data_IF_368795094256
#
_entry.id   IF_368795094256
#
_cell.length_a   1.000
_cell.length_b   1.000
_cell.length_c   1.000
_cell.angle_alpha   90.00
_cell.angle_beta   90.00
_cell.angle_gamma   90.00
#
_symmetry.space_group_name_H-M   'P 1'
#
loop_
_entity.id
_entity.type
_entity.pdbx_description
1 polymer ?
#
# COMPACT_ATOMS: atom_id res chain seq x y z
N UNK A 1 14.82 49.08 -24.85
CA UNK A 1 15.77 47.55 -24.41
C UNK A 1 14.45 47.30 -23.25
N UNK A 2 13.67 48.27 -22.30
CA UNK A 2 13.26 48.46 -20.92
C UNK A 2 12.03 46.87 -21.26
N UNK A 3 11.20 47.46 -22.67
CA UNK A 3 10.09 46.81 -22.68
C UNK A 3 10.03 45.33 -23.24
N UNK A 4 11.15 44.81 -23.46
CA UNK A 4 11.20 43.08 -24.40
C UNK A 4 11.99 42.97 -22.87
N UNK A 5 12.17 43.34 -21.78
CA UNK A 5 12.92 42.63 -20.36
C UNK A 5 11.72 42.22 -19.39
N UNK A 6 10.49 43.38 -19.65
CA UNK A 6 9.48 42.88 -18.83
C UNK A 6 8.42 41.60 -19.43
N UNK A 7 8.62 41.53 -20.74
CA UNK A 7 7.65 40.57 -21.16
C UNK A 7 8.49 39.51 -21.33
N UNK A 8 9.42 39.60 -21.22
CA UNK A 8 10.35 38.02 -20.34
C UNK A 8 10.27 37.70 -19.33
N UNK A 9 10.03 38.69 -18.25
CA UNK A 9 9.70 38.68 -16.89
C UNK A 9 8.46 38.30 -16.65
N UNK A 10 7.51 38.55 -17.62
CA UNK A 10 6.04 38.48 -17.46
C UNK A 10 5.76 37.01 -17.99
N UNK A 11 6.53 36.63 -18.89
CA UNK A 11 6.54 34.96 -19.68
C UNK A 11 6.95 33.78 -18.83
N UNK A 12 7.79 34.35 -18.00
CA UNK A 12 8.96 33.47 -17.04
C UNK A 12 7.73 33.29 -16.12
N UNK A 13 7.09 34.57 -15.23
CA UNK A 13 6.51 34.55 -14.23
C UNK A 13 4.92 33.75 -14.61
N UNK A 14 4.42 33.39 -15.80
CA UNK A 14 3.45 33.13 -16.02
C UNK A 14 3.65 31.43 -16.30
N UNK A 15 4.93 31.12 -16.81
CA UNK A 15 5.78 29.56 -16.63
C UNK A 15 5.24 28.59 -15.07
N UNK A 16 5.52 29.44 -14.28
CA UNK A 16 5.88 29.24 -12.99
C UNK A 16 4.34 29.02 -12.34
N UNK A 17 3.35 29.83 -12.60
CA UNK A 17 2.16 28.99 -11.94
C UNK A 17 1.38 27.88 -12.70
N UNK A 18 1.64 28.02 -13.92
CA UNK A 18 1.05 26.51 -14.97
C UNK A 18 1.85 24.86 -14.44
N UNK A 19 3.23 25.00 -13.51
CA UNK A 19 3.76 23.90 -13.00
C UNK A 19 2.91 23.16 -11.95
N UNK A 20 2.24 24.08 -10.75
CA UNK A 20 1.19 24.17 -9.77
C UNK A 20 0.74 23.17 -9.96
N UNK A 21 -0.27 23.23 -10.90
CA UNK A 21 -1.57 22.92 -10.89
C UNK A 21 -1.80 21.45 -11.44
N UNK A 22 -0.44 20.85 -12.04
CA UNK A 22 -0.78 19.43 -12.58
C UNK A 22 -0.43 18.51 -11.54
N UNK A 23 -0.01 18.82 -10.28
CA UNK A 23 0.03 17.96 -9.39
C UNK A 23 -0.82 18.08 -8.02
N UNK A 24 -1.55 19.33 -7.71
CA UNK A 24 -3.06 19.14 -7.13
C UNK A 24 -3.62 18.12 -7.69
N UNK A 25 -4.11 18.39 -8.91
CA UNK A 25 -5.05 17.43 -9.96
C UNK A 25 -4.98 15.95 -9.70
N UNK A 26 -3.37 15.53 -9.52
CA UNK A 26 -3.36 13.86 -9.49
C UNK A 26 -3.56 13.54 -7.79
N UNK A 27 -3.19 14.04 -6.79
CA UNK A 27 -3.26 14.36 -5.86
C UNK A 27 -5.13 14.11 -5.09
N UNK A 28 -5.74 15.32 -6.04
CA UNK A 28 -7.15 14.90 -5.59
C UNK A 28 -7.78 13.68 -6.21
N UNK A 29 -7.36 13.02 -7.17
CA UNK A 29 -7.91 12.22 -8.03
C UNK A 29 -7.52 10.93 -7.08
N UNK A 30 -6.50 10.60 -6.88
CA UNK A 30 -5.84 9.46 -6.71
C UNK A 30 -6.88 9.76 -4.70
N UNK A 31 -6.89 10.59 -4.20
CA UNK A 31 -7.51 10.35 -2.94
C UNK A 31 -8.92 9.99 -3.52
N UNK A 32 -9.60 11.06 -4.24
CA UNK A 32 -10.92 10.26 -4.20
C UNK A 32 -10.91 8.79 -4.72
N UNK A 33 -10.43 8.80 -5.32
CA UNK A 33 -9.93 7.09 -5.95
C UNK A 33 -9.98 6.26 -4.61
N UNK A 34 -9.54 6.46 -4.10
CA UNK A 34 -9.06 5.72 -2.62
C UNK A 34 -10.17 5.87 -1.65
N UNK A 35 -10.63 6.75 -1.40
CA UNK A 35 -12.20 7.17 -0.21
C UNK A 35 -13.09 6.15 -0.75
N UNK A 36 -13.20 5.52 -2.23
CA UNK A 36 -14.39 4.78 -2.72
C UNK A 36 -13.93 3.25 -2.18
N UNK A 37 -12.35 2.97 -1.85
CA UNK A 37 -11.98 1.41 -2.03
C UNK A 37 -12.58 0.86 -0.32
N UNK A 38 -13.23 -0.03 -0.36
CA UNK A 38 -13.66 -0.64 0.69
C UNK A 38 -13.30 -2.01 1.11
N UNK A 39 -12.96 -2.73 -0.45
CA UNK A 39 -12.50 -3.82 -0.23
C UNK A 39 -11.40 -4.13 -1.41
N UNK A 40 -10.29 -5.03 -1.55
CA UNK A 40 -9.63 -5.47 -2.52
C UNK A 40 -8.90 -6.96 -2.09
N UNK A 41 -8.86 -7.42 -3.55
CA UNK A 41 -8.70 -8.32 -3.95
C UNK A 41 -7.50 -8.18 -5.05
N UNK A 42 -6.55 -9.15 -4.60
CA UNK A 42 -4.64 -9.13 -5.84
C UNK A 42 -4.24 -10.37 -5.86
N UNK A 43 -3.37 -10.58 -6.91
CA UNK A 43 -2.43 -11.39 -6.49
C UNK A 43 -1.09 -10.34 -6.19
N UNK A 44 -0.14 -11.28 -5.34
CA UNK A 44 1.03 -10.72 -5.50
C UNK A 44 2.20 -11.60 -5.27
N UNK A 45 3.50 -10.66 -5.73
CA UNK A 45 4.64 -11.46 -5.66
C UNK A 45 5.26 -10.78 -4.63
N UNK A 46 5.66 -11.30 -3.19
CA UNK A 46 6.39 -11.13 -1.80
C UNK A 46 8.08 -11.22 -2.33
N UNK A 47 9.07 -10.18 -2.12
CA UNK A 47 10.55 -11.12 -2.25
C UNK A 47 10.95 -10.32 -0.27
N UNK A 48 11.62 -11.02 0.00
CA UNK A 48 12.34 -10.66 1.24
C UNK A 48 13.71 -11.67 0.86
N UNK A 49 14.92 -10.29 0.89
CA UNK A 49 16.28 -10.51 0.48
C UNK A 49 15.77 -11.60 -1.25
N UNK A 50 16.73 -12.73 -1.29
CA UNK A 50 16.70 -13.36 -2.25
C UNK A 50 15.22 -14.33 -2.45
N UNK A 51 14.87 -14.23 -1.26
CA UNK A 51 13.26 -15.17 -1.28
C UNK A 51 11.96 -14.84 -1.86
N UNK A 52 11.37 -15.43 -3.15
CA UNK A 52 10.23 -15.31 -3.55
C UNK A 52 8.88 -16.11 -3.58
N UNK A 53 7.88 -15.04 -2.75
CA UNK A 53 7.09 -16.25 -2.68
C UNK A 53 5.97 -15.62 -3.36
N UNK A 54 4.66 -16.18 -4.01
CA UNK A 54 3.08 -15.69 -4.33
C UNK A 54 2.13 -16.27 -3.80
N UNK A 55 1.17 -15.36 -3.88
CA UNK A 55 -0.16 -15.80 -3.57
C UNK A 55 -1.09 -14.90 -4.06
N UNK A 56 -2.39 -14.86 -3.15
CA UNK A 56 -3.25 -13.94 -3.12
C UNK A 56 -3.81 -13.42 -1.97
N UNK A 57 -4.58 -12.23 -1.97
CA UNK A 57 -4.87 -11.46 -0.53
C UNK A 57 -6.29 -10.84 -1.10
N UNK A 58 -6.64 -10.47 -0.20
CA UNK A 58 -8.23 -9.94 0.19
C UNK A 58 -8.11 -9.26 1.45
N UNK A 59 -8.20 -8.09 1.03
CA UNK A 59 -8.42 -6.28 1.98
C UNK A 59 -10.03 -6.11 1.93
N UNK A 60 -10.70 -6.36 3.00
CA UNK A 60 -11.51 -5.52 3.80
C UNK A 60 -11.03 -4.21 4.66
N UNK A 61 -11.49 -2.85 4.53
CA UNK A 61 -11.48 -1.68 5.62
C UNK A 61 -12.00 -1.75 6.53
N UNK A 62 -11.85 -1.57 7.46
CA UNK A 62 -10.49 -1.13 8.01
C UNK A 62 -10.20 -2.89 8.64
N UNK A 63 -8.87 -3.08 8.53
CA UNK A 63 -7.94 -3.67 9.42
C UNK A 63 -7.80 -5.44 9.35
N UNK A 64 -8.86 -5.99 7.86
CA UNK A 64 -9.11 -7.12 7.99
C UNK A 64 -8.25 -7.46 6.42
N UNK A 65 -7.84 -8.56 6.50
CA UNK A 65 -6.58 -8.90 5.81
C UNK A 65 -6.61 -10.69 5.33
N UNK A 66 -6.59 -11.51 4.33
CA UNK A 66 -5.93 -12.60 4.68
C UNK A 66 -5.37 -12.69 3.31
N UNK A 67 -4.54 -12.86 3.50
CA UNK A 67 -3.30 -13.43 2.28
C UNK A 67 -3.05 -15.36 2.71
N UNK A 68 -2.89 -15.75 1.25
CA UNK A 68 -2.65 -17.26 0.82
C UNK A 68 -1.11 -17.42 0.24
N UNK A 69 -0.35 -18.26 0.50
CA UNK A 69 0.59 -18.87 -0.15
C UNK A 69 0.22 -20.12 -0.27
N UNK A 70 -0.30 -20.87 -1.29
CA UNK A 70 -0.30 -22.07 -1.73
C UNK A 70 0.85 -23.09 -1.44
N UNK A 71 2.02 -22.47 -2.50
CA UNK A 71 3.05 -23.08 -2.20
C UNK A 71 3.66 -23.65 -1.15
N UNK A 72 3.64 -22.63 0.22
CA UNK A 72 3.70 -22.59 1.18
C UNK A 72 3.13 -22.90 2.65
N UNK A 73 1.91 -23.43 1.58
CA UNK A 73 0.64 -24.33 2.55
C UNK A 73 0.75 -23.55 3.98
N UNK A 74 0.90 -22.18 3.68
CA UNK A 74 1.01 -20.86 4.49
C UNK A 74 0.00 -19.94 4.29
N UNK A 75 -0.94 -19.51 5.77
CA UNK A 75 -2.01 -18.24 5.00
C UNK A 75 -1.54 -17.12 6.16
N UNK A 76 -1.69 -15.78 6.21
CA UNK A 76 -1.46 -14.42 7.11
C UNK A 76 -3.17 -14.39 6.95
N UNK A 77 -3.61 -13.66 8.13
CA UNK A 77 -4.87 -13.31 8.49
C UNK A 77 -4.83 -12.01 9.50
N UNK A 78 -5.19 -11.03 9.24
CA UNK A 78 -5.45 -9.53 10.20
C UNK A 78 -6.44 -9.79 10.60
N UNK A 79 -7.46 -9.89 11.65
CA UNK A 79 -8.81 -9.62 11.85
C UNK A 79 -9.33 -8.37 12.83
N UNK A 80 -8.03 -6.78 12.94
CA UNK A 80 -9.14 -6.48 13.51
C UNK A 80 -8.03 -5.88 14.59
N UNK A 81 -7.73 -7.13 15.23
CA UNK A 81 -6.56 -6.89 16.60
C UNK A 81 -5.65 -7.80 16.75
N UNK A 82 -5.56 -9.01 15.81
CA UNK A 82 -4.20 -9.91 15.67
C UNK A 82 -3.77 -9.90 13.97
N UNK A 83 -2.90 -10.24 14.27
CA UNK A 83 -2.40 -10.62 12.76
C UNK A 83 -1.60 -12.13 13.20
N UNK A 84 -1.97 -12.96 12.52
CA UNK A 84 -1.93 -14.99 12.42
C UNK A 84 -1.21 -14.77 11.63
N UNK A 85 0.22 -15.91 11.19
CA UNK A 85 0.98 -16.64 10.66
C UNK A 85 0.42 -18.12 10.58
N UNK A 86 -0.73 -18.48 9.81
CA UNK A 86 -1.00 -19.89 9.74
C UNK A 86 -0.10 -20.91 9.13
N UNK A 87 0.56 -21.71 9.41
CA UNK A 87 1.67 -22.68 9.03
C UNK A 87 0.99 -23.74 9.06
N UNK A 88 -0.05 -24.18 7.69
CA UNK A 88 -0.38 -25.82 7.57
C UNK A 88 -0.13 -26.95 7.77
N UNK A 89 1.32 -26.91 7.39
CA UNK A 89 2.19 -28.15 7.00
C UNK A 89 2.37 -28.60 8.61
N UNK A 90 2.53 -27.35 9.50
CA UNK A 90 3.53 -27.95 10.63
C UNK A 90 2.10 -27.97 11.83
N UNK A 91 1.02 -27.62 11.07
CA UNK A 91 -0.46 -27.46 12.72
C UNK A 91 -0.39 -26.12 13.10
N UNK A 92 0.36 -25.22 13.16
CA UNK A 92 1.16 -24.45 14.13
C UNK A 92 -0.04 -22.94 13.34
N UNK A 93 -0.42 -22.29 14.76
CA UNK A 93 -0.39 -20.42 14.44
C UNK A 93 0.25 -20.19 15.04
N UNK A 94 0.68 -19.08 14.90
CA UNK A 94 2.17 -17.73 15.29
C UNK A 94 0.72 -16.63 15.60
N UNK A 95 0.50 -15.54 16.65
CA UNK A 95 0.12 -15.38 17.25
C UNK A 95 0.71 -13.55 16.92
N UNK A 96 0.56 -12.79 16.51
CA UNK A 96 1.40 -11.25 16.85
C UNK A 96 0.39 -10.18 16.82
N UNK A 97 0.39 -9.03 17.87
CA UNK A 97 -0.31 -8.20 17.54
C UNK A 97 -0.34 -7.27 16.82
N UNK A 98 -1.92 -7.01 16.01
CA UNK A 98 -1.76 -5.95 14.43
C UNK A 98 -0.79 -4.96 14.85
N UNK A 99 -0.91 -4.14 15.66
CA UNK A 99 -0.65 -3.07 16.15
C UNK A 99 0.92 -2.57 16.27
N UNK A 100 1.54 -3.54 16.13
CA UNK A 100 2.93 -3.51 16.41
C UNK A 100 3.68 -4.51 15.10
N UNK A 101 2.63 -4.40 14.19
CA UNK A 101 3.33 -4.22 12.63
C UNK A 101 2.98 -3.86 12.00
N UNK A 102 4.28 -3.16 10.79
CA UNK A 102 3.86 -2.48 9.51
C UNK A 102 2.33 -2.46 9.26
N UNK A 103 1.98 -3.31 8.74
CA UNK A 103 0.88 -3.89 8.42
C UNK A 103 -0.43 -3.01 8.91
N UNK A 104 0.06 -2.30 10.11
CA UNK A 104 -1.42 -1.78 11.08
C UNK A 104 -1.61 -0.01 9.70
N UNK A 105 -0.54 0.63 9.17
CA UNK A 105 -0.39 1.37 8.15
C UNK A 105 -0.98 1.22 7.28
N UNK A 106 -1.14 0.18 6.49
CA UNK A 106 -1.66 -0.32 5.28
C UNK A 106 -3.08 -0.82 5.49
N UNK A 107 -3.51 -1.14 6.30
CA UNK A 107 -5.05 -1.50 6.54
C UNK A 107 -5.66 -0.63 7.45
N UNK A 108 -4.71 0.59 7.65
CA UNK A 108 -6.10 1.52 7.49
C UNK A 108 -5.81 2.58 6.72
N UNK A 109 -7.39 2.46 6.03
CA UNK A 109 -7.53 3.31 4.78
C UNK A 109 -6.95 5.26 5.01
N UNK A 110 -7.23 5.03 6.02
CA UNK A 110 -7.13 6.61 6.59
C UNK A 110 -5.94 7.26 6.81
N UNK A 111 -4.73 6.30 7.32
CA UNK A 111 -3.50 6.64 7.39
C UNK A 111 -2.72 6.81 6.03
N UNK A 112 -3.19 6.15 4.56
CA UNK A 112 -2.79 6.34 3.55
C UNK A 112 -3.52 7.35 2.75
N UNK A 113 -4.62 7.58 3.13
CA UNK A 113 -5.44 9.27 2.89
C UNK A 113 -4.40 10.52 3.00
N UNK A 114 -4.12 10.30 5.06
CA UNK A 114 -3.95 11.43 5.39
C UNK A 114 -2.80 11.67 4.53
N UNK A 115 -1.56 10.41 4.53
CA UNK A 115 -0.18 10.39 4.05
C UNK A 115 -0.52 10.80 2.43
N UNK A 116 -1.44 10.83 1.73
CA UNK A 116 -1.36 11.51 0.26
C UNK A 116 -1.80 12.56 0.55
N UNK A 117 -2.75 13.29 1.16
CA UNK A 117 -3.08 14.40 1.27
C UNK A 117 -2.06 15.58 2.09
N UNK A 118 -1.32 14.71 2.95
CA UNK A 118 -0.32 15.79 3.76
C UNK A 118 1.31 15.52 3.32
N UNK A 119 1.46 15.48 2.29
CA UNK A 119 2.74 14.60 1.83
C UNK A 119 2.88 15.09 0.48
N UNK A 120 4.39 15.50 0.15
CA UNK A 120 4.47 14.95 -1.10
C UNK A 120 5.21 14.07 -1.66
N UNK A 121 4.90 13.22 -2.85
CA UNK A 121 5.34 12.25 -3.96
C UNK A 121 6.94 12.35 -3.41
N UNK A 122 7.88 11.79 -2.90
CA UNK A 122 9.04 11.37 -3.02
C UNK A 122 9.41 11.46 -4.69
N UNK A 123 8.84 10.59 -5.43
CA UNK A 123 9.62 10.71 -7.02
C UNK A 123 8.03 10.47 -7.73
N UNK A 124 8.06 11.28 -9.04
CA UNK A 124 6.88 10.79 -10.28
C UNK A 124 7.62 10.12 -11.25
N UNK A 125 8.21 9.32 -10.96
CA UNK A 125 8.62 8.58 -12.49
C UNK A 125 7.45 8.72 -14.19
N UNK A 126 7.57 8.04 -14.40
CA UNK A 126 6.71 8.61 -15.97
C UNK A 126 5.32 8.11 -15.64
N UNK A 127 5.55 6.50 -14.86
CA UNK A 127 4.65 5.73 -14.44
C UNK A 127 4.25 5.59 -12.99
N UNK A 128 4.68 5.52 -12.40
CA UNK A 128 4.79 4.67 -10.63
C UNK A 128 4.92 6.48 -9.97
N UNK A 129 3.97 6.29 -8.84
CA UNK A 129 3.94 7.49 -7.88
C UNK A 129 5.07 6.91 -6.21
N UNK A 130 5.25 7.37 -5.85
CA UNK A 130 6.04 6.89 -4.36
C UNK A 130 5.81 7.89 -3.49
N UNK A 131 5.12 7.43 -2.76
CA UNK A 131 5.07 8.28 -1.14
C UNK A 131 5.94 7.24 0.07
N UNK A 132 6.88 8.32 1.03
CA UNK A 132 7.50 7.24 1.86
C UNK A 132 6.31 7.47 3.10
N UNK A 133 5.78 6.35 4.35
CA UNK A 133 5.02 6.78 5.44
C UNK A 133 6.82 6.67 6.49
N UNK A 134 6.68 7.15 7.28
CA UNK A 134 7.72 6.69 8.47
C UNK A 134 6.39 6.18 9.44
N UNK A 135 6.49 5.20 10.19
CA UNK A 135 5.94 4.39 11.33
C UNK A 135 6.90 4.96 12.45
N UNK A 136 5.87 4.51 13.54
CA UNK A 136 6.93 4.11 14.90
C UNK A 136 8.23 3.24 14.57
N UNK A 137 8.78 3.71 15.85
CA UNK A 137 10.35 3.03 15.28
C UNK A 137 10.99 3.43 14.21
N UNK A 138 11.21 4.83 13.54
CA UNK A 138 11.27 4.80 12.51
C UNK A 138 10.96 3.61 11.00
N UNK A 139 10.54 3.06 11.19
CA UNK A 139 10.13 2.01 10.11
C UNK A 139 9.44 2.81 8.73
N UNK A 140 9.91 2.52 7.99
CA UNK A 140 10.06 3.28 6.58
C UNK A 140 9.06 2.45 5.86
N UNK A 141 8.20 2.92 5.13
CA UNK A 141 7.02 1.94 4.00
C UNK A 141 7.00 3.02 3.20
N UNK A 142 7.74 2.53 1.71
CA UNK A 142 7.33 3.02 0.80
C UNK A 142 5.77 2.35 -0.26
N UNK A 143 5.06 3.17 -0.54
CA UNK A 143 3.59 3.04 -1.24
C UNK A 143 3.73 3.28 -2.67
N UNK A 144 3.56 2.80 -3.61
CA UNK A 144 3.41 2.37 -4.92
C UNK A 144 2.02 3.08 -5.67
N UNK A 145 1.93 3.51 -6.26
CA UNK A 145 0.45 4.17 -7.38
C UNK A 145 1.02 3.82 -8.52
N UNK A 146 -0.46 3.48 -9.08
CA UNK A 146 -0.19 4.03 -11.32
C UNK A 146 -0.30 5.07 -10.78
N UNK A 147 0.55 5.94 -11.82
CA UNK A 147 -0.03 7.04 -12.27
C UNK A 147 -1.25 7.40 -13.31
N UNK A 148 -1.60 6.14 -14.18
CA UNK A 148 -2.45 6.28 -15.03
C UNK A 148 -3.41 6.09 -14.62
N UNK A 149 -3.86 4.57 -13.98
CA UNK A 149 -4.97 3.73 -13.46
C UNK A 149 -5.31 4.30 -11.81
N UNK A 150 -4.47 5.18 -11.11
CA UNK A 150 -4.49 4.97 -9.47
C UNK A 150 -4.21 4.31 -8.79
N UNK A 151 -3.81 2.96 -8.94
CA UNK A 151 -3.84 1.71 -8.82
C UNK A 151 -3.40 1.57 -7.51
N UNK A 152 -3.10 0.91 -6.25
CA UNK A 152 -2.22 0.99 -5.34
C UNK A 152 -1.46 -0.33 -6.38
N UNK A 153 -0.18 -0.49 -6.19
CA UNK A 153 1.08 -1.31 -6.98
C UNK A 153 1.37 -2.08 -6.11
N UNK A 154 1.88 -1.82 -4.80
CA UNK A 154 2.31 -2.60 -3.69
C UNK A 154 3.08 -1.53 -2.69
N UNK A 155 4.00 -2.29 -1.61
CA UNK A 155 4.66 -1.50 -0.99
C UNK A 155 5.72 -1.90 -0.82
N UNK A 156 6.94 -0.92 -0.33
CA UNK A 156 8.33 -1.83 0.30
C UNK A 156 8.22 -1.00 1.68
N UNK A 157 8.78 -2.52 2.43
CA UNK A 157 9.65 -1.84 3.89
C UNK A 157 11.01 -2.58 4.44
N UNK A 158 11.69 -2.49 5.01
CA UNK A 158 12.83 -3.07 5.64
C UNK A 158 12.24 -4.22 7.42
N UNK A 159 12.50 -5.08 7.25
CA UNK A 159 11.75 -6.39 8.47
C UNK A 159 12.97 -5.75 9.47
N UNK A 160 12.84 -6.39 10.38
CA UNK A 160 13.71 -6.44 11.78
C UNK A 160 15.03 -7.02 11.69
N UNK A 161 15.63 -7.54 10.66
CA UNK A 161 16.50 -8.22 10.35
C UNK A 161 17.20 -7.71 8.99
N UNK A 162 16.93 -6.50 9.03
CA UNK A 162 17.22 -5.64 7.82
C UNK A 162 17.59 -5.95 6.52
N UNK A 163 16.14 -6.76 5.88
CA UNK A 163 16.13 -7.83 4.77
C UNK A 163 14.83 -6.20 4.15
N UNK A 164 14.72 -6.03 2.83
CA UNK A 164 14.29 -5.31 2.02
C UNK A 164 12.79 -6.44 1.60
N UNK A 165 11.45 -5.95 2.01
CA UNK A 165 10.58 -6.54 1.84
C UNK A 165 9.87 -6.07 0.85
N UNK A 166 9.47 -6.38 -0.23
CA UNK A 166 8.47 -5.95 -0.88
C UNK A 166 7.65 -6.68 -1.67
N UNK A 167 6.20 -6.15 -1.07
CA UNK A 167 5.22 -6.74 -2.55
C UNK A 167 4.83 -6.02 -3.63
N UNK A 168 4.31 -6.80 -4.61
CA UNK A 168 3.78 -5.92 -6.01
C UNK A 168 2.63 -6.84 -6.48
N UNK A 169 1.56 -6.09 -6.63
CA UNK A 169 0.34 -6.14 -6.86
C UNK A 169 0.34 -6.86 -8.10
N UNK A 170 -0.67 -7.59 -8.32
CA UNK A 170 -1.29 -7.55 -10.12
C UNK A 170 -3.01 -7.85 -9.66
N UNK A 171 -3.59 -7.91 -11.13
CA UNK A 171 -4.98 -8.38 -10.75
C UNK A 171 -5.72 -7.61 -9.76
N UNK A 172 -5.58 -6.53 -9.70
CA UNK A 172 -6.02 -5.77 -8.66
C UNK A 172 -7.93 -5.55 -8.84
N UNK A 173 -8.94 -6.77 -8.05
CA UNK A 173 -9.95 -5.91 -8.05
C UNK A 173 -10.36 -5.14 -7.32
N UNK A 174 -11.65 -4.31 -6.83
CA UNK A 174 -11.74 -3.64 -6.00
C UNK A 174 -13.40 -3.66 -6.12
N UNK A 175 -13.43 -3.25 -4.30
CA UNK A 175 -15.49 -3.14 -4.04
C UNK A 175 -16.10 -4.28 -4.32
N UNK A 176 -15.20 -5.20 -4.56
CA UNK A 176 -15.35 -7.09 -4.42
C UNK A 176 -16.67 -7.33 -3.18
N UNK A 177 -17.68 -8.15 -3.48
CA UNK A 177 -18.22 -8.51 -2.12
C UNK A 177 -17.12 -9.82 -1.24
N UNK A 178 -16.95 -9.46 0.02
CA UNK A 178 -15.91 -10.31 0.81
C UNK A 178 -16.78 -10.53 1.87
N UNK A 179 -16.94 -12.21 1.96
CA UNK A 179 -17.64 -12.31 3.45
C UNK A 179 -16.45 -12.17 4.44
N UNK A 180 -17.38 -11.63 5.69
CA UNK A 180 -16.08 -11.87 6.86
C UNK A 180 -16.00 -12.80 7.26
N UNK A 181 -16.21 -14.43 7.43
CA UNK A 181 -16.21 -15.73 7.92
C UNK A 181 -14.18 -15.43 7.35
N UNK A 182 -13.79 -15.11 6.20
CA UNK A 182 -13.03 -15.41 5.64
C UNK A 182 -11.64 -14.64 6.18
N UNK A 183 -11.68 -13.88 7.04
CA UNK A 183 -10.78 -13.55 7.79
C UNK A 183 -10.94 -14.07 9.58
N UNK A 184 -11.79 -15.21 9.83
CA UNK A 184 -11.51 -15.86 11.20
C UNK A 184 -10.16 -16.69 11.15
N UNK A 185 -9.90 -16.38 12.37
CA UNK A 185 -8.76 -17.31 12.64
C UNK A 185 -9.15 -18.78 12.70
N UNK A 186 -8.57 -19.91 12.36
CA UNK A 186 -8.52 -21.06 12.51
C UNK A 186 -8.35 -21.45 13.94
N UNK A 187 -8.87 -22.97 14.58
CA UNK A 187 -7.84 -22.86 15.50
C UNK A 187 -6.95 -24.25 14.99
N UNK A 188 -6.07 -24.55 15.86
CA UNK A 188 -4.93 -25.83 15.64
C UNK A 188 -5.36 -26.92 15.59
N UNK A 189 -6.65 -26.88 15.69
CA UNK A 189 -6.90 -28.66 15.83
C UNK A 189 -7.83 -28.51 14.37
N UNK A 190 -8.17 -27.53 13.21
CA UNK A 190 -8.73 -27.33 12.43
C UNK A 190 -8.01 -27.73 11.45
N UNK A 191 -6.60 -27.79 11.47
CA UNK A 191 -5.58 -27.28 10.44
C UNK A 191 -5.03 -28.43 9.66
#
# INVERSE_FOLDING_TARGET
>A
MIKKLNIIFLTFFFYLFFVNFSQANFQEKLINKYKTINTLSFDFTQKIGEKVEFGNCYIKYPLLMKCEYPKKKKSIIANGKRFVIVKKKYKKIYHYSLKKTPLIYLLKKEIILNLIENSEPLNVDSNIIKYELIGNNSNKIKIFFDKNTLELLGWKTIDVYSNEVSFLFRNIETNILIKNEIFKIPKEEDL
#
